data_IF_999102313572
#
_entry.id   IF_999102313572
#
_cell.length_a   1.000
_cell.length_b   1.000
_cell.length_c   1.000
_cell.angle_alpha   90.00
_cell.angle_beta   90.00
_cell.angle_gamma   90.00
#
_symmetry.space_group_name_H-M   'P 1'
#
loop_
_entity.id
_entity.type
_entity.pdbx_description
1 polymer ?
#
# COMPACT_ATOMS: atom_id res chain seq x y z
N UNK A 1 19.10 -25.67 -11.76
CA UNK A 1 19.11 -24.61 -12.81
C UNK A 1 17.57 -24.40 -13.67
N UNK A 2 16.56 -24.05 -12.76
CA UNK A 2 15.25 -23.97 -13.38
C UNK A 2 14.22 -22.69 -12.50
N UNK A 3 14.77 -21.84 -12.29
CA UNK A 3 14.44 -20.45 -11.62
C UNK A 3 14.32 -19.23 -12.42
N UNK A 4 14.89 -19.13 -13.17
CA UNK A 4 15.04 -17.27 -13.49
C UNK A 4 14.62 -17.14 -14.82
N UNK A 5 14.41 -18.07 -15.54
CA UNK A 5 13.51 -17.58 -16.35
C UNK A 5 12.34 -17.37 -16.92
N UNK A 6 11.35 -17.46 -15.74
CA UNK A 6 9.75 -16.73 -15.93
C UNK A 6 9.66 -15.42 -15.31
N UNK A 7 10.68 -14.86 -14.89
CA UNK A 7 10.66 -13.75 -14.28
C UNK A 7 11.29 -12.47 -15.35
N UNK A 8 12.48 -13.29 -16.30
CA UNK A 8 12.69 -12.32 -17.53
C UNK A 8 11.79 -12.38 -18.60
N UNK A 9 10.60 -12.94 -18.52
CA UNK A 9 9.72 -13.28 -19.83
C UNK A 9 8.46 -12.36 -19.13
N UNK A 10 8.05 -11.97 -17.67
CA UNK A 10 7.23 -10.65 -17.48
C UNK A 10 8.08 -9.29 -17.21
N UNK A 11 9.17 -9.38 -17.59
CA UNK A 11 9.45 -7.98 -17.84
C UNK A 11 9.82 -7.71 -19.17
N UNK A 12 9.96 -8.73 -19.72
CA UNK A 12 10.25 -8.27 -21.55
C UNK A 12 8.49 -8.26 -22.24
N UNK A 13 7.57 -8.47 -21.48
CA UNK A 13 6.06 -8.75 -21.93
C UNK A 13 5.75 -7.89 -22.70
N UNK A 14 4.83 -8.04 -23.64
CA UNK A 14 4.68 -6.85 -24.37
C UNK A 14 2.93 -6.73 -23.97
N UNK A 15 2.31 -5.66 -23.97
CA UNK A 15 0.88 -4.92 -23.22
C UNK A 15 0.19 -6.29 -23.83
N UNK A 16 -0.19 -6.57 -24.72
CA UNK A 16 -1.05 -8.00 -25.25
C UNK A 16 -1.06 -8.87 -24.38
N UNK A 17 0.47 -9.23 -24.23
CA UNK A 17 0.32 -10.72 -23.17
C UNK A 17 0.57 -10.28 -21.42
N UNK A 18 0.70 -9.15 -21.51
CA UNK A 18 -0.11 -9.10 -19.22
C UNK A 18 -1.35 -8.91 -20.03
N UNK A 19 -2.44 -8.57 -20.51
CA UNK A 19 -3.53 -8.25 -20.52
C UNK A 19 -4.07 -9.39 -20.54
N UNK A 20 -3.58 -10.49 -21.21
CA UNK A 20 -4.17 -12.08 -21.25
C UNK A 20 -3.91 -12.79 -19.78
N UNK A 21 -2.58 -12.25 -19.30
CA UNK A 21 -2.69 -13.27 -18.07
C UNK A 21 -3.26 -12.21 -17.00
N UNK A 22 -3.32 -11.11 -17.12
CA UNK A 22 -4.51 -10.55 -15.85
C UNK A 22 -5.61 -10.97 -16.44
N UNK A 23 -6.27 -11.29 -17.49
CA UNK A 23 -7.61 -11.92 -17.98
C UNK A 23 -7.88 -13.53 -17.42
N UNK A 24 -6.43 -13.86 -17.22
CA UNK A 24 -6.53 -15.76 -17.12
C UNK A 24 -6.36 -15.38 -15.37
N UNK A 25 -5.73 -14.50 -14.70
CA UNK A 25 -6.01 -14.72 -13.41
C UNK A 25 -6.37 -13.81 -12.72
N UNK A 26 -7.65 -13.24 -13.65
CA UNK A 26 -8.83 -12.48 -13.02
C UNK A 26 -8.31 -11.05 -12.20
N UNK A 27 -6.95 -10.45 -12.81
CA UNK A 27 -6.92 -9.43 -12.47
C UNK A 27 -7.37 -8.29 -12.98
N UNK A 28 -7.64 -6.94 -12.36
CA UNK A 28 -7.86 -5.49 -12.41
C UNK A 28 -6.58 -5.04 -13.17
N UNK A 29 -6.41 -4.56 -14.36
CA UNK A 29 -5.72 -3.58 -14.97
C UNK A 29 -5.52 -2.46 -14.51
N UNK A 30 -4.42 -1.90 -13.71
CA UNK A 30 -4.34 -0.76 -12.77
C UNK A 30 -2.89 0.38 -13.29
N UNK A 31 -2.97 1.24 -13.49
CA UNK A 31 -1.34 1.83 -13.47
C UNK A 31 -0.49 2.04 -15.23
N UNK A 32 0.28 2.00 -15.26
CA UNK A 32 1.22 2.05 -16.89
C UNK A 32 1.58 0.49 -16.84
N UNK A 33 2.19 0.02 -17.79
CA UNK A 33 2.67 -0.76 -18.27
C UNK A 33 3.67 -1.70 -17.49
N UNK A 34 4.61 -0.46 -16.72
CA UNK A 34 5.27 -1.51 -15.71
C UNK A 34 5.16 -1.65 -14.27
N UNK A 35 4.39 -1.00 -13.76
CA UNK A 35 3.42 -0.96 -12.57
C UNK A 35 2.71 -2.16 -12.76
N UNK A 36 2.41 -2.90 -13.72
CA UNK A 36 1.60 -4.27 -14.38
C UNK A 36 2.44 -5.01 -14.10
N UNK A 37 3.77 -4.88 -14.88
CA UNK A 37 4.78 -6.23 -14.91
C UNK A 37 5.20 -6.24 -13.31
N UNK A 38 5.51 -4.91 -12.98
CA UNK A 38 6.27 -5.33 -11.51
C UNK A 38 5.20 -6.09 -10.24
N UNK A 39 3.59 -5.72 -11.07
CA UNK A 39 2.73 -6.88 -9.74
C UNK A 39 2.80 -8.29 -10.34
N UNK A 40 3.12 -8.52 -11.77
CA UNK A 40 2.72 -10.03 -12.34
C UNK A 40 3.99 -10.43 -11.54
N UNK A 41 5.12 -9.82 -11.42
CA UNK A 41 6.57 -10.12 -11.28
C UNK A 41 5.95 -10.33 -9.22
N UNK A 42 5.80 -9.88 -8.46
CA UNK A 42 5.44 -9.79 -6.93
C UNK A 42 4.76 -11.06 -6.97
N UNK A 43 3.82 -11.26 -8.28
CA UNK A 43 2.36 -12.58 -7.26
C UNK A 43 3.50 -13.22 -7.98
N UNK A 44 4.11 -13.63 -8.84
CA UNK A 44 5.30 -14.48 -9.30
C UNK A 44 6.64 -15.46 -7.82
N UNK A 45 6.66 -14.19 -7.22
CA UNK A 45 7.66 -13.93 -6.33
C UNK A 45 7.21 -14.49 -5.15
N UNK A 46 6.87 -15.87 -5.25
CA UNK A 46 7.05 -16.20 -4.03
C UNK A 46 8.28 -16.63 -2.71
N UNK A 47 9.08 -16.13 -3.02
CA UNK A 47 10.46 -16.69 -2.23
C UNK A 47 11.36 -15.25 -2.38
N UNK A 48 10.91 -13.82 -2.64
CA UNK A 48 11.65 -12.73 -2.67
C UNK A 48 11.40 -12.24 -0.94
N UNK A 49 12.38 -11.63 -0.18
CA UNK A 49 12.24 -10.71 0.69
C UNK A 49 11.21 -9.91 0.78
N UNK A 50 10.00 -9.48 1.10
CA UNK A 50 9.25 -8.63 1.03
C UNK A 50 9.85 -7.27 1.11
N UNK A 51 10.00 -6.26 0.49
CA UNK A 51 10.34 -4.79 0.56
C UNK A 51 9.34 -3.48 0.60
N UNK A 52 8.95 -2.52 0.68
CA UNK A 52 8.29 -1.64 0.89
C UNK A 52 7.94 -1.25 -0.79
N UNK A 53 8.53 -1.84 -1.64
CA UNK A 53 8.24 -1.42 -3.07
C UNK A 53 6.88 -2.92 -3.38
N UNK A 54 7.16 -3.74 -2.71
CA UNK A 54 6.42 -5.03 -3.28
C UNK A 54 5.20 -4.38 -2.35
N UNK A 55 5.08 -4.51 -1.22
CA UNK A 55 4.04 -4.17 -0.33
C UNK A 55 3.36 -3.05 -0.86
N UNK A 56 3.62 -1.73 -1.84
CA UNK A 56 2.59 -0.90 -2.03
C UNK A 56 2.10 -1.15 -3.15
N UNK A 57 3.31 -2.11 -4.09
CA UNK A 57 2.46 -2.28 -5.35
C UNK A 57 1.09 -3.61 -5.45
N UNK A 58 1.80 -4.01 -4.13
CA UNK A 58 0.43 -5.50 -3.94
C UNK A 58 -0.90 -4.60 -3.12
N UNK A 59 -0.38 -3.43 -2.28
CA UNK A 59 -1.94 -2.79 -1.35
C UNK A 59 -2.34 -1.64 -2.72
N UNK A 60 -1.74 -1.49 -3.72
CA UNK A 60 -2.17 -0.65 -4.71
C UNK A 60 -3.00 -1.47 -6.11
N UNK A 61 -2.53 -2.66 -5.98
CA UNK A 61 -3.69 -3.49 -6.73
C UNK A 61 -4.48 -4.59 -6.27
N UNK A 62 -5.02 -4.43 -4.97
CA UNK A 62 -5.80 -5.02 -4.58
C UNK A 62 -6.95 -4.09 -3.93
N UNK A 63 -6.45 -2.47 -3.62
CA UNK A 63 -7.39 -1.61 -3.10
C UNK A 63 -7.38 -0.48 -4.44
N UNK A 64 -6.84 0.03 -5.39
CA UNK A 64 -6.55 1.35 -6.03
C UNK A 64 -6.18 1.79 -5.34
N UNK A 65 -5.33 2.30 -4.57
CA UNK A 65 -5.03 3.65 -3.19
C UNK A 65 -3.49 3.59 -2.81
N UNK A 66 -2.59 4.38 -2.87
CA UNK A 66 -1.70 5.10 -2.58
C UNK A 66 -1.26 4.17 -1.06
N UNK A 67 -0.12 3.82 -0.26
CA UNK A 67 -0.21 3.57 0.70
C UNK A 67 1.73 3.51 1.22
N UNK A 68 1.33 4.07 3.06
CA UNK A 68 2.87 4.47 3.28
C UNK A 68 3.20 3.13 4.26
N UNK A 69 4.13 2.33 4.23
CA UNK A 69 4.84 1.22 4.80
C UNK A 69 6.01 1.97 5.57
N UNK A 70 6.36 1.18 6.92
CA UNK A 70 6.67 1.24 7.96
C UNK A 70 7.24 0.09 8.86
N UNK A 71 8.82 -0.27 8.68
CA UNK A 71 8.97 -1.69 9.46
C UNK A 71 9.35 -0.48 10.91
N UNK A 72 8.78 -1.78 12.11
CA UNK A 72 9.33 -1.29 13.11
C UNK A 72 10.19 -2.44 14.06
N UNK A 73 10.97 -2.06 14.73
CA UNK A 73 11.91 -2.58 15.35
C UNK A 73 11.35 -2.87 17.25
N UNK A 74 10.97 -4.41 17.70
CA UNK A 74 10.27 -4.44 19.13
C UNK A 74 10.94 -3.12 20.15
N UNK A 75 11.92 -2.64 19.65
CA UNK A 75 12.69 -1.50 20.70
C UNK A 75 12.12 -0.30 20.61
N UNK A 76 11.58 0.29 19.18
CA UNK A 76 10.99 1.74 19.05
C UNK A 76 9.58 2.06 19.75
N UNK A 77 9.85 3.05 20.54
CA UNK A 77 9.13 4.12 20.58
C UNK A 77 7.74 4.13 20.62
N UNK A 78 8.04 4.16 18.83
CA UNK A 78 6.35 4.68 18.26
C UNK A 78 6.19 3.53 17.08
N UNK A 79 6.62 2.26 17.87
CA UNK A 79 6.18 0.97 17.53
C UNK A 79 4.53 0.42 18.05
N UNK A 80 3.65 0.59 17.14
CA UNK A 80 2.46 -0.31 17.63
C UNK A 80 2.18 -0.83 19.02
N UNK A 81 3.49 -2.03 18.54
CA UNK A 81 3.63 -3.10 19.26
C UNK A 81 4.83 -2.88 20.26
N UNK A 82 4.64 -3.00 21.09
CA UNK A 82 6.07 -3.15 22.00
C UNK A 82 6.62 -4.58 22.60
N UNK A 83 8.17 -4.56 22.10
CA UNK A 83 8.34 -5.93 21.97
C UNK A 83 8.94 -6.84 20.94
N UNK A 84 7.77 -6.68 19.97
CA UNK A 84 7.75 -7.27 18.63
C UNK A 84 8.17 -6.64 17.52
N UNK A 85 8.61 -7.44 16.28
CA UNK A 85 8.93 -6.35 15.17
C UNK A 85 7.38 -6.37 14.28
N UNK A 86 7.51 -5.17 13.91
CA UNK A 86 5.75 -4.54 13.28
C UNK A 86 6.32 -4.11 11.86
N UNK A 87 5.15 -4.56 10.92
CA UNK A 87 4.98 -3.83 9.55
C UNK A 87 3.91 -3.63 9.95
N UNK A 88 4.09 -1.86 9.87
CA UNK A 88 2.84 -0.87 9.38
C UNK A 88 2.52 -0.43 8.41
N UNK A 89 1.26 -1.25 7.56
CA UNK A 89 0.68 -0.30 6.66
C UNK A 89 -0.48 0.67 6.71
N UNK A 90 -0.31 1.99 6.24
CA UNK A 90 -0.97 2.92 6.40
C UNK A 90 -1.54 3.37 5.04
N UNK A 91 -2.61 2.62 4.39
CA UNK A 91 -3.19 2.92 3.85
C UNK A 91 -4.14 4.56 3.09
N UNK A 92 -3.73 5.29 2.53
CA UNK A 92 -4.16 6.38 1.69
C UNK A 92 -5.61 6.66 0.95
N UNK A 93 -6.62 6.21 1.60
CA UNK A 93 -8.36 6.79 1.10
C UNK A 93 -7.94 7.93 0.12
N UNK A 94 -8.87 7.46 -0.99
CA UNK A 94 -9.01 8.12 -2.17
C UNK A 94 -10.29 9.13 -1.96
N UNK A 95 -11.21 8.28 -1.43
CA UNK A 95 -12.46 9.62 -0.97
C UNK A 95 -12.81 8.97 0.86
N UNK A 96 -13.38 10.05 1.12
CA UNK A 96 -14.42 9.60 2.70
C UNK A 96 -14.77 8.85 2.89
N UNK A 97 -15.58 8.12 1.64
CA UNK A 97 -17.05 7.51 1.44
C UNK A 97 -15.93 5.61 0.70
N UNK A 98 -14.61 5.59 0.55
CA UNK A 98 -14.17 4.11 0.48
C UNK A 98 -14.23 3.16 2.14
N UNK A 99 -15.06 1.94 1.93
CA UNK A 99 -15.19 0.96 2.59
C UNK A 99 -13.94 0.08 2.22
N UNK A 100 -12.74 0.57 2.57
CA UNK A 100 -11.49 -0.34 2.94
C UNK A 100 -11.92 -1.58 3.64
N UNK A 101 -11.50 -2.62 2.35
CA UNK A 101 -10.92 -4.26 3.22
C UNK A 101 -9.92 -4.53 3.34
N UNK A 102 -9.85 -3.63 4.28
CA UNK A 102 -8.20 -4.26 4.90
C UNK A 102 -8.02 -5.86 4.76
N UNK A 103 -8.60 -6.55 5.29
CA UNK A 103 -8.87 -8.08 5.32
C UNK A 103 -7.87 -8.56 4.45
N UNK A 104 -8.31 -8.06 3.06
CA UNK A 104 -8.02 -8.85 1.61
C UNK A 104 -6.34 -8.49 2.04
N UNK A 105 -6.05 -7.20 2.67
CA UNK A 105 -3.88 -6.83 2.47
C UNK A 105 -4.14 -7.99 3.46
N UNK A 106 -4.29 -8.28 4.50
CA UNK A 106 -4.15 -8.72 4.95
C UNK A 106 -3.68 -10.58 4.92
N UNK A 107 -4.78 -11.50 4.30
CA UNK A 107 -4.86 -12.16 3.72
C UNK A 107 -4.01 -12.54 2.58
N UNK A 108 -3.46 -11.43 1.79
CA UNK A 108 -2.32 -11.66 0.60
C UNK A 108 -0.81 -11.34 1.08
N UNK A 109 -1.18 -10.64 2.09
CA UNK A 109 0.32 -10.54 3.20
C UNK A 109 0.97 -11.68 3.80
N UNK A 110 -0.05 -12.06 4.81
CA UNK A 110 0.22 -13.07 5.69
C UNK A 110 0.94 -14.62 5.42
N UNK A 111 0.73 -14.98 4.17
CA UNK A 111 1.33 -15.81 3.69
C UNK A 111 3.15 -15.19 3.45
N UNK A 112 3.17 -14.78 3.05
CA UNK A 112 4.67 -13.87 2.65
C UNK A 112 5.32 -13.07 3.83
N UNK A 113 4.77 -12.83 4.96
CA UNK A 113 5.50 -12.24 6.59
C UNK A 113 6.08 -13.71 7.31
N UNK A 114 7.29 -13.49 7.85
CA UNK A 114 7.15 -14.59 8.71
C UNK A 114 6.75 -14.08 9.91
N UNK A 115 6.41 -15.18 10.44
CA UNK A 115 5.66 -15.77 11.93
C UNK A 115 5.81 -14.72 12.51
N UNK A 116 7.14 -14.97 12.91
CA UNK A 116 7.73 -13.30 14.41
C UNK A 116 7.10 -12.55 14.19
N UNK A 117 6.92 -11.76 13.00
CA UNK A 117 6.73 -9.90 12.60
C UNK A 117 4.70 -10.27 12.24
N UNK A 118 4.47 -9.07 13.02
CA UNK A 118 3.45 -9.01 12.87
C UNK A 118 2.95 -7.48 11.70
N UNK A 119 1.96 -8.11 11.37
CA UNK A 119 1.19 -6.89 10.16
C UNK A 119 0.25 -6.36 10.75
N UNK A 120 0.28 -5.18 10.54
CA UNK A 120 -0.61 -4.09 11.02
C UNK A 120 -1.22 -3.00 9.86
N UNK A 121 -2.29 -3.38 9.47
CA UNK A 121 -3.26 -2.39 8.09
C UNK A 121 -4.01 -1.57 8.93
N UNK A 122 -3.51 -0.67 8.83
CA UNK A 122 -4.53 0.67 8.94
C UNK A 122 -4.67 1.98 8.41
N UNK A 123 -6.49 2.36 8.35
CA UNK A 123 -6.02 3.59 7.70
C UNK A 123 -5.18 4.59 8.02
N UNK A 124 -4.50 5.90 7.05
CA UNK A 124 -3.89 6.96 7.30
C UNK A 124 -4.59 7.77 7.92
N UNK A 125 -4.37 8.88 8.56
CA UNK A 125 -4.67 10.09 9.38
C UNK A 125 -4.03 10.81 9.47
N UNK A 126 -4.21 11.89 8.94
CA UNK A 126 -3.24 13.27 8.84
C UNK A 126 -3.12 14.11 10.77
N UNK A 127 -2.12 13.96 11.15
CA UNK A 127 -1.59 14.60 12.15
C UNK A 127 -1.89 16.17 12.06
N UNK A 128 -1.89 16.87 12.81
CA UNK A 128 -2.04 18.38 13.75
C UNK A 128 -1.12 19.07 12.84
N UNK A 129 0.40 17.93 13.18
CA UNK A 129 1.12 19.08 12.40
C UNK A 129 1.47 18.60 10.54
N UNK A 130 0.83 17.74 10.13
CA UNK A 130 0.65 17.77 8.37
C UNK A 130 -0.12 18.94 7.93
N UNK A 131 -1.38 19.35 8.51
CA UNK A 131 -2.61 20.04 8.71
C UNK A 131 -1.72 21.82 9.09
N UNK A 132 -1.02 22.03 9.99
CA UNK A 132 -0.35 23.10 9.92
C UNK A 132 0.87 23.83 8.89
N UNK A 133 1.32 21.98 8.19
CA UNK A 133 2.31 22.69 7.14
C UNK A 133 1.91 22.74 6.15
N UNK A 134 0.58 22.41 5.67
CA UNK A 134 -0.50 22.23 4.47
C UNK A 134 -1.07 23.91 4.44
N UNK A 135 -2.42 23.99 6.12
CA UNK A 135 -2.79 26.07 6.25
C UNK A 135 -1.78 26.92 6.68
N UNK A 136 -1.71 27.34 5.84
CA UNK A 136 -0.99 29.02 6.56
C UNK A 136 -1.43 29.75 7.93
N UNK A 137 -3.08 29.32 7.90
CA UNK A 137 -3.49 29.89 9.01
C UNK A 137 -4.70 29.31 9.23
N UNK A 138 -5.74 29.37 10.99
CA UNK A 138 -7.25 28.54 11.01
C UNK A 138 -8.00 29.27 10.27
N UNK A 139 -7.65 30.29 9.83
CA UNK A 139 -8.60 31.03 8.89
C UNK A 139 -8.91 30.13 7.48
N UNK A 140 -7.84 29.87 6.65
CA UNK A 140 -7.60 29.33 6.12
C UNK A 140 -8.49 27.59 6.14
N UNK A 141 -8.26 26.98 7.11
CA UNK A 141 -8.95 26.39 6.99
C UNK A 141 -10.44 25.72 7.79
N UNK A 142 -10.55 27.41 8.08
CA UNK A 142 -12.43 27.20 8.37
C UNK A 142 -13.15 27.89 7.04
N UNK A 143 -11.99 28.59 5.87
CA UNK A 143 -12.83 28.83 4.70
C UNK A 143 -13.10 27.51 3.80
N UNK A 144 -11.55 26.62 3.47
CA UNK A 144 -11.59 25.31 2.47
C UNK A 144 -12.35 24.14 3.48
N UNK A 145 -12.58 24.32 4.79
CA UNK A 145 -13.38 22.69 5.19
C UNK A 145 -14.71 23.07 5.38
N UNK A 146 -15.60 22.71 5.27
CA UNK A 146 -17.13 22.89 5.30
C UNK A 146 -17.27 22.29 6.85
N UNK A 147 -17.20 21.50 7.14
CA UNK A 147 -16.92 21.02 9.17
C UNK A 147 -15.93 20.34 9.32
N UNK A 148 -15.69 19.55 10.52
CA UNK A 148 -14.66 19.35 11.30
C UNK A 148 -14.50 17.90 11.14
N UNK A 149 -15.73 17.34 10.28
CA UNK A 149 -15.56 16.35 9.83
C UNK A 149 -14.89 16.27 8.36
N UNK A 150 -14.88 17.13 7.80
CA UNK A 150 -13.94 17.05 6.33
C UNK A 150 -12.03 17.22 6.75
N UNK A 151 -12.13 18.45 8.17
CA UNK A 151 -10.87 18.53 8.81
C UNK A 151 -10.60 17.25 8.89
N UNK A 152 -11.00 15.90 9.99
CA UNK A 152 -10.60 15.00 10.25
C UNK A 152 -10.27 13.99 9.42
N UNK A 153 -11.06 14.16 8.34
CA UNK A 153 -10.53 12.80 6.90
C UNK A 153 -9.52 14.04 6.23
N UNK A 154 -9.23 15.01 6.35
CA UNK A 154 -7.81 15.48 5.66
C UNK A 154 -6.85 14.84 5.47
N UNK A 155 -6.40 15.14 3.95
CA UNK A 155 -5.04 14.28 3.65
C UNK A 155 -4.14 15.62 2.85
N UNK A 156 -2.84 15.85 3.77
CA UNK A 156 -2.45 16.65 2.82
C UNK A 156 -1.79 15.73 1.14
N UNK A 157 -1.75 16.34 0.30
CA UNK A 157 -1.19 16.25 -0.85
C UNK A 157 0.24 15.89 -1.39
N UNK A 158 1.13 15.44 -1.16
CA UNK A 158 2.09 15.32 -1.14
C UNK A 158 2.73 15.93 -2.75
#
# INVERSE_FOLDING_TARGET
MKKNLDNSCIVSMDEESIIRTEIFLNIQPEGNLEQRRQYLLALGRKRDKLNEVTIKSMVMAIMNVDSTVKFYTGSEENSPEHGQGVIQIMVFPSSNQEEFRFEDIERALKPLIPGHIKLNVTRYYSSWRDVMNNFTNWRNIKDTMKNWRELYYYMPQN
#
